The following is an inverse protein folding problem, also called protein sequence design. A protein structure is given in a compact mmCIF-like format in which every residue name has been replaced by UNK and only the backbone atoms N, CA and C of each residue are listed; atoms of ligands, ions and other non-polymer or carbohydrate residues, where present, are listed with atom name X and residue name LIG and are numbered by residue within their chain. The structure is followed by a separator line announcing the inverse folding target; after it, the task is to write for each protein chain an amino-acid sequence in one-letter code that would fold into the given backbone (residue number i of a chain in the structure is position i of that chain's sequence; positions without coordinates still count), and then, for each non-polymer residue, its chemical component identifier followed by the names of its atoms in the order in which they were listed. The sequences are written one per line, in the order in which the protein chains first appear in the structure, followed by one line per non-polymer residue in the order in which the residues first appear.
data_IF_449155007873
#
_entry.id   IF_449155007873
#
_cell.length_a   1.000
_cell.length_b   1.000
_cell.length_c   1.000
_cell.angle_alpha   90.00
_cell.angle_beta   90.00
_cell.angle_gamma   90.00
#
_symmetry.space_group_name_H-M   'P 1'
#
loop_
_entity.id
_entity.type
_entity.pdbx_description
1 polymer ?
#
# COMPACT_ATOMS: atom_id res chain seq x y z
N UNK A 1 -16.68 -74.54 18.84
CA UNK A 1 -17.96 -73.79 19.55
C UNK A 1 -17.27 -72.36 19.77
N UNK A 2 -17.89 -71.79 19.86
CA UNK A 2 -17.32 -70.43 20.57
C UNK A 2 -16.30 -69.66 19.70
N UNK A 3 -16.12 -69.38 18.03
CA UNK A 3 -15.11 -68.38 18.15
C UNK A 3 -16.06 -67.58 17.26
N UNK A 4 -16.57 -66.29 17.80
CA UNK A 4 -17.47 -65.64 17.18
C UNK A 4 -18.21 -64.44 18.05
N UNK A 5 -16.97 -63.58 18.58
CA UNK A 5 -17.59 -62.39 19.39
C UNK A 5 -16.05 -61.42 19.85
N UNK A 6 -15.55 -60.98 18.73
CA UNK A 6 -14.51 -59.70 19.44
C UNK A 6 -14.33 -59.43 17.60
N UNK A 7 -15.44 -58.81 17.23
CA UNK A 7 -15.09 -57.75 16.20
C UNK A 7 -15.74 -56.31 15.79
N UNK A 8 -16.31 -55.90 17.02
CA UNK A 8 -17.10 -54.89 16.98
C UNK A 8 -16.49 -53.86 18.26
N UNK A 9 -15.51 -52.75 17.98
CA UNK A 9 -15.13 -51.36 18.25
C UNK A 9 -14.25 -51.13 18.24
N UNK A 10 -13.92 -50.15 16.63
CA UNK A 10 -13.07 -49.43 16.56
C UNK A 10 -13.03 -48.95 15.10
N UNK A 11 -14.06 -47.78 14.98
CA UNK A 11 -14.79 -47.22 13.62
C UNK A 11 -15.47 -45.90 14.53
N UNK A 12 -14.92 -45.19 15.05
CA UNK A 12 -15.50 -43.07 15.71
C UNK A 12 -14.31 -42.49 16.33
N UNK A 13 -13.62 -41.93 15.58
CA UNK A 13 -12.54 -41.03 15.78
C UNK A 13 -11.53 -40.50 14.68
N UNK A 14 -12.19 -39.87 13.98
CA UNK A 14 -10.98 -39.14 13.29
C UNK A 14 -12.04 -37.76 11.91
N UNK A 15 -12.60 -37.21 12.17
CA UNK A 15 -13.47 -36.16 11.18
C UNK A 15 -13.73 -34.90 11.80
N UNK A 16 -13.06 -34.42 12.92
CA UNK A 16 -12.90 -33.54 13.33
C UNK A 16 -11.58 -32.25 13.48
N UNK A 17 -11.30 -31.54 12.08
CA UNK A 17 -9.62 -30.82 12.13
C UNK A 17 -8.95 -30.28 11.15
N UNK A 18 -10.00 -30.47 9.90
CA UNK A 18 -9.58 -29.08 8.70
C UNK A 18 -10.54 -28.61 7.98
N UNK A 19 -10.65 -27.15 8.97
CA UNK A 19 -11.62 -26.27 8.44
C UNK A 19 -11.05 -25.06 9.19
N UNK A 20 -10.08 -24.57 9.43
CA UNK A 20 -9.60 -22.98 10.58
C UNK A 20 -8.09 -22.92 9.55
N UNK A 21 -8.16 -22.45 8.19
CA UNK A 21 -6.72 -21.71 7.54
C UNK A 21 -6.76 -21.36 6.42
N UNK A 22 -7.52 -20.63 6.20
CA UNK A 22 -7.92 -20.09 5.12
C UNK A 22 -8.06 -18.77 4.59
N UNK A 23 -8.59 -18.11 5.79
CA UNK A 23 -8.80 -16.73 5.73
C UNK A 23 -7.98 -15.31 6.31
N UNK A 24 -7.02 -16.06 6.35
CA UNK A 24 -5.85 -15.05 7.18
C UNK A 24 -4.39 -14.89 6.08
N UNK A 25 -4.89 -15.01 4.91
CA UNK A 25 -4.05 -14.68 4.01
C UNK A 25 -4.06 -13.72 2.62
N UNK A 26 -5.69 -13.50 2.51
CA UNK A 26 -5.95 -13.13 1.59
C UNK A 26 -6.28 -11.76 2.29
N UNK A 27 -6.73 -11.46 2.94
CA UNK A 27 -6.86 -10.33 3.56
C UNK A 27 -6.19 -9.06 4.29
N UNK A 28 -4.73 -9.81 3.94
CA UNK A 28 -3.24 -9.25 4.02
C UNK A 28 -3.16 -8.35 2.98
N UNK A 29 -3.42 -8.85 1.84
CA UNK A 29 -3.10 -7.91 0.37
C UNK A 29 -4.04 -7.29 0.07
N UNK A 30 -5.17 -7.40 0.66
CA UNK A 30 -6.57 -6.90 0.21
C UNK A 30 -6.47 -5.54 0.76
N UNK A 31 -5.50 -5.09 1.98
CA UNK A 31 -5.47 -3.90 2.81
C UNK A 31 -4.62 -2.91 2.40
N UNK A 32 -4.04 -3.43 1.43
CA UNK A 32 -2.89 -2.60 0.71
C UNK A 32 -2.69 -2.13 -0.40
N UNK A 33 -2.65 -0.58 -0.88
CA UNK A 33 -2.82 -0.17 -1.71
C UNK A 33 -1.87 0.82 -2.22
N UNK A 34 -1.43 1.13 -3.30
CA UNK A 34 -0.38 2.39 -3.85
C UNK A 34 -1.16 2.76 -5.08
N UNK A 35 -0.77 4.22 -4.77
CA UNK A 35 -0.92 5.43 -5.55
C UNK A 35 0.01 5.83 -6.38
N UNK A 36 -0.27 5.83 -8.24
CA UNK A 36 0.17 5.76 -8.65
C UNK A 36 0.62 7.35 -9.00
N UNK A 37 1.76 8.24 -9.17
CA UNK A 37 1.49 9.90 -9.12
C UNK A 37 2.46 10.70 -10.21
N UNK A 38 2.11 10.65 -11.32
CA UNK A 38 2.94 10.85 -12.50
C UNK A 38 2.72 11.95 -13.13
N UNK A 39 1.13 12.90 -12.94
CA UNK A 39 0.96 13.70 -13.72
C UNK A 39 0.41 14.94 -12.85
N UNK A 40 0.59 15.60 -12.96
CA UNK A 40 0.89 17.29 -12.23
C UNK A 40 -0.65 17.69 -11.54
N UNK A 41 -1.66 17.48 -12.51
CA UNK A 41 -3.29 17.94 -12.85
C UNK A 41 -3.83 16.98 -11.99
N UNK A 42 -3.18 15.32 -11.43
CA UNK A 42 -3.74 14.33 -10.87
C UNK A 42 -3.55 15.13 -9.10
N UNK A 43 -2.51 15.22 -8.33
CA UNK A 43 -2.10 15.35 -7.53
C UNK A 43 -3.09 15.59 -6.11
N UNK A 44 -3.41 16.81 -6.50
CA UNK A 44 -4.72 17.03 -5.44
C UNK A 44 -6.07 16.38 -5.19
N UNK A 45 -6.32 15.76 -6.62
CA UNK A 45 -6.99 14.34 -7.01
C UNK A 45 -6.95 13.46 -6.34
N UNK A 46 -6.09 12.77 -6.70
CA UNK A 46 -5.29 11.37 -5.71
C UNK A 46 -4.85 11.82 -4.55
N UNK A 47 -4.30 12.57 -3.89
CA UNK A 47 -4.79 13.30 -2.10
C UNK A 47 -5.82 13.32 -1.65
N UNK A 48 -7.01 13.95 -2.55
CA UNK A 48 -8.34 13.51 -1.83
C UNK A 48 -8.73 12.22 -2.33
N UNK A 49 -8.76 11.26 -3.43
CA UNK A 49 -8.91 9.77 -3.13
C UNK A 49 -8.38 9.07 -2.10
N UNK A 50 -7.41 9.49 -1.69
CA UNK A 50 -6.61 8.55 -0.66
C UNK A 50 -7.15 9.04 0.96
N UNK A 51 -7.84 10.24 0.99
CA UNK A 51 -8.70 10.49 1.99
C UNK A 51 -9.93 9.77 1.84
N UNK A 52 -10.82 10.05 1.26
CA UNK A 52 -11.77 9.23 1.22
C UNK A 52 -11.89 7.45 0.79
N UNK A 53 -10.76 6.88 0.67
CA UNK A 53 -10.24 5.82 0.89
C UNK A 53 -9.97 5.20 2.15
N UNK A 54 -9.39 6.03 3.08
CA UNK A 54 -9.18 5.78 4.50
C UNK A 54 -10.57 5.67 5.18
N UNK A 55 -11.08 7.18 4.77
CA UNK A 55 -12.66 7.06 5.63
C UNK A 55 -13.38 5.92 5.30
N UNK A 56 -13.16 5.47 3.83
CA UNK A 56 -14.95 4.40 3.96
C UNK A 56 -14.06 2.52 3.60
N UNK A 57 -12.53 2.65 3.71
CA UNK A 57 -11.80 1.50 3.74
C UNK A 57 -11.73 0.64 4.39
N UNK A 58 -11.23 -0.83 4.54
CA UNK A 58 -11.15 -1.77 5.28
C UNK A 58 -9.96 -1.49 6.67
N UNK A 59 -10.81 -2.03 7.60
CA UNK A 59 -9.79 -1.58 8.52
C UNK A 59 -8.39 -2.56 8.89
N UNK A 60 -7.33 -1.55 9.03
CA UNK A 60 -6.18 -1.81 8.84
C UNK A 60 -5.52 -1.80 7.25
N UNK A 61 -6.14 -0.72 6.69
CA UNK A 61 -5.45 -0.34 5.30
C UNK A 61 -4.03 0.59 5.16
N UNK A 62 -3.54 0.00 4.66
CA UNK A 62 -2.02 0.87 4.38
C UNK A 62 -2.43 1.41 2.86
N UNK A 63 -2.08 2.96 3.17
CA UNK A 63 -2.05 3.53 1.59
C UNK A 63 -0.43 3.82 1.60
N UNK A 64 0.05 3.57 0.09
CA UNK A 64 1.06 4.43 -0.42
C UNK A 64 0.72 5.00 -1.51
N UNK A 65 1.55 5.64 -1.80
CA UNK A 65 2.13 6.51 -2.85
C UNK A 65 2.95 6.66 -3.28
N UNK A 66 3.58 6.67 -5.15
CA UNK A 66 4.81 7.03 -5.74
C UNK A 66 5.07 8.15 -6.71
N UNK A 67 5.60 9.05 -6.37
CA UNK A 67 5.89 9.88 -6.92
C UNK A 67 6.86 10.03 -7.76
N UNK A 68 6.26 10.45 -8.86
CA UNK A 68 8.09 10.59 -9.93
C UNK A 68 7.45 11.38 -11.32
N UNK A 69 8.42 11.67 -12.17
CA UNK A 69 8.24 12.88 -13.09
C UNK A 69 7.72 13.75 -12.84
N UNK A 70 6.50 14.93 -13.56
CA UNK A 70 6.24 16.12 -13.03
C UNK A 70 5.55 16.35 -12.23
N UNK A 71 4.94 15.21 -11.55
CA UNK A 71 4.02 15.02 -10.42
C UNK A 71 4.68 15.63 -8.76
N UNK A 72 6.21 15.36 -9.05
CA UNK A 72 7.07 15.64 -7.60
C UNK A 72 7.10 16.79 -7.63
N UNK A 73 7.36 17.64 -8.55
CA UNK A 73 7.59 18.91 -8.64
C UNK A 73 6.58 19.69 -7.58
N UNK A 74 5.17 19.39 -7.76
CA UNK A 74 4.34 19.78 -7.01
C UNK A 74 4.59 19.87 -5.19
N UNK A 75 5.46 19.25 -5.01
CA UNK A 75 5.44 19.00 -3.25
C UNK A 75 7.20 19.17 -2.95
N UNK A 76 7.65 20.38 -3.98
CA UNK A 76 8.51 21.41 -3.69
C UNK A 76 8.11 22.09 -2.30
N UNK A 77 9.21 21.82 -1.32
CA UNK A 77 9.55 22.50 -0.17
C UNK A 77 9.26 23.99 -0.25
N UNK A 78 9.31 24.62 -0.93
CA UNK A 78 9.40 25.69 -1.77
C UNK A 78 7.62 26.46 -2.19
N UNK A 79 6.73 25.33 -2.25
CA UNK A 79 5.27 25.54 -2.90
C UNK A 79 4.59 26.21 -1.74
N UNK A 80 4.02 26.96 -2.54
CA UNK A 80 2.70 28.16 -1.61
C UNK A 80 1.46 27.77 -1.58
N UNK A 81 1.54 26.35 -2.27
CA UNK A 81 -0.07 25.83 -2.21
C UNK A 81 -0.05 25.36 -0.67
N UNK A 82 -1.11 25.92 0.21
CA UNK A 82 -1.34 25.34 1.61
C UNK A 82 -2.23 24.27 1.65
N UNK A 83 -2.96 24.22 0.58
CA UNK A 83 -4.09 22.97 0.51
C UNK A 83 -3.45 21.88 0.20
N UNK A 84 -2.18 21.93 -0.49
CA UNK A 84 -1.68 20.56 -0.93
C UNK A 84 -0.59 20.47 0.24
N UNK A 85 0.14 21.14 0.96
CA UNK A 85 0.96 21.29 2.12
C UNK A 85 -0.17 20.45 3.15
N UNK A 86 -1.08 21.00 3.38
CA UNK A 86 -2.37 20.23 4.39
C UNK A 86 -2.62 19.18 4.19
N UNK A 87 -2.87 18.29 3.19
CA UNK A 87 -3.86 17.08 2.84
C UNK A 87 -2.39 16.42 2.71
N UNK A 88 -0.98 16.97 2.03
CA UNK A 88 0.00 15.96 2.63
C UNK A 88 0.42 15.51 4.00
N UNK A 89 0.28 16.67 4.77
CA UNK A 89 0.60 16.58 6.26
C UNK A 89 -0.52 15.54 7.03
N UNK A 90 -1.72 15.36 6.56
CA UNK A 90 -2.93 14.99 6.71
C UNK A 90 -2.76 13.45 6.67
N UNK A 91 -2.63 12.79 5.24
CA UNK A 91 -1.66 11.89 5.00
C UNK A 91 -0.55 11.01 5.56
N UNK A 92 0.17 11.96 5.96
CA UNK A 92 1.41 11.56 6.28
C UNK A 92 1.11 11.48 8.17
N UNK A 93 0.11 11.75 8.70
CA UNK A 93 -0.39 11.80 10.24
C UNK A 93 -1.19 10.42 10.23
N UNK A 94 -2.21 10.30 8.69
CA UNK A 94 -2.59 8.94 9.03
C UNK A 94 -1.80 8.27 8.72
N UNK A 95 -0.64 7.76 8.56
CA UNK A 95 0.28 6.74 8.30
C UNK A 95 0.12 6.74 6.98
N UNK A 96 -0.22 7.30 6.33
CA UNK A 96 0.45 6.97 4.59
C UNK A 96 1.89 7.23 4.39
N UNK A 97 2.24 6.33 3.40
CA UNK A 97 3.80 6.40 2.91
C UNK A 97 3.83 6.99 1.57
N UNK A 98 4.98 8.21 1.36
CA UNK A 98 5.11 8.84 0.08
C UNK A 98 6.44 8.40 -0.75
N UNK A 99 6.43 7.60 -1.42
CA UNK A 99 8.01 7.91 -2.09
C UNK A 99 8.49 8.59 -2.95
N UNK A 100 9.11 9.35 -3.20
CA UNK A 100 9.72 10.10 -4.04
C UNK A 100 10.71 9.17 -5.56
N UNK A 101 10.79 9.33 -6.06
CA UNK A 101 11.60 8.59 -7.21
C UNK A 101 13.33 9.57 -7.49
N UNK A 102 14.21 8.52 -7.07
CA UNK A 102 15.66 9.03 -7.37
C UNK A 102 15.80 9.34 -8.85
N UNK A 103 15.24 8.95 -9.37
CA UNK A 103 15.74 9.15 -10.86
C UNK A 103 15.06 10.39 -11.23
N UNK A 104 14.20 10.92 -10.55
CA UNK A 104 13.24 12.09 -11.01
C UNK A 104 14.28 13.49 -10.01
N UNK A 105 14.63 13.07 -9.00
CA UNK A 105 15.32 13.39 -8.29
C UNK A 105 16.87 13.91 -8.79
N UNK A 106 17.53 13.17 -9.20
CA UNK A 106 18.32 13.13 -9.95
C UNK A 106 18.43 14.38 -11.46
N UNK A 107 17.48 13.82 -11.95
CA UNK A 107 16.99 14.57 -13.29
C UNK A 107 17.33 16.19 -13.00
N UNK A 108 16.54 16.26 -11.82
CA UNK A 108 16.24 18.00 -11.86
C UNK A 108 17.68 18.65 -11.46
N UNK A 109 18.44 18.00 -10.60
CA UNK A 109 19.58 18.23 -9.67
C UNK A 109 18.46 18.36 -8.18
N UNK A 110 18.04 17.50 -7.55
CA UNK A 110 17.09 17.66 -6.24
C UNK A 110 17.54 16.50 -5.66
N UNK A 111 17.33 17.28 -4.10
CA UNK A 111 17.16 15.94 -3.16
C UNK A 111 16.08 15.51 -2.47
N UNK A 112 15.79 14.55 -1.56
CA UNK A 112 15.19 15.01 -0.46
C UNK A 112 14.67 16.02 0.18
N UNK A 113 15.64 16.62 0.49
CA UNK A 113 15.84 18.15 1.13
C UNK A 113 15.02 19.57 0.26
N UNK A 114 14.63 18.89 -0.90
CA UNK A 114 14.47 20.00 -1.63
C UNK A 114 12.43 19.60 -1.68
N UNK A 115 12.27 18.99 -1.45
CA UNK A 115 10.90 18.73 -0.81
C UNK A 115 9.33 18.87 0.24
N UNK A 116 8.55 18.75 0.71
CA UNK A 116 8.24 18.72 1.64
C UNK A 116 8.44 17.77 2.54
N UNK A 117 8.54 17.86 3.76
CA UNK A 117 9.24 16.63 4.83
C UNK A 117 8.58 15.67 5.02
N UNK A 118 9.18 14.05 4.80
CA UNK A 118 8.24 13.26 4.86
C UNK A 118 8.21 11.73 3.77
N UNK A 119 8.40 12.55 2.97
CA UNK A 119 8.97 11.24 1.52
C UNK A 119 9.93 10.36 2.24
N UNK A 120 9.59 9.31 1.46
CA UNK A 120 10.78 7.77 1.33
C UNK A 120 11.70 8.33 0.22
N UNK A 121 12.82 7.74 0.00
CA UNK A 121 12.85 7.41 -1.59
C UNK A 121 13.18 6.44 -2.12
N UNK A 122 12.50 6.08 -3.15
CA UNK A 122 12.17 4.97 -3.87
C UNK A 122 13.77 5.31 -5.09
N UNK A 123 14.51 4.45 -3.84
CA UNK A 123 16.19 4.67 -4.54
C UNK A 123 16.59 3.75 -5.89
N UNK A 124 15.76 2.91 -6.28
CA UNK A 124 16.07 2.61 -7.80
C UNK A 124 14.84 3.33 -8.76
N UNK A 125 13.98 4.13 -8.37
CA UNK A 125 13.18 4.61 -9.20
C UNK A 125 11.90 4.28 -8.94
N UNK A 126 11.12 5.66 -9.29
CA UNK A 126 9.09 4.85 -9.20
C UNK A 126 8.64 3.80 -9.88
N UNK A 127 9.36 3.48 -10.90
CA UNK A 127 8.72 2.35 -11.81
C UNK A 127 9.12 1.04 -11.53
N UNK A 128 10.44 0.66 -10.44
CA UNK A 128 10.78 -0.25 -9.74
C UNK A 128 10.05 -0.33 -8.45
N UNK A 129 9.78 0.62 -7.54
CA UNK A 129 9.18 0.73 -6.61
C UNK A 129 7.70 0.22 -6.55
N UNK A 130 7.17 0.86 -7.60
CA UNK A 130 6.08 0.21 -7.96
C UNK A 130 5.21 -1.21 -8.16
N UNK A 131 6.69 -1.63 -9.33
CA UNK A 131 6.93 -3.11 -9.58
C UNK A 131 6.91 -3.76 -8.40
N UNK A 132 7.95 -3.68 -7.26
CA UNK A 132 8.15 -4.19 -6.14
C UNK A 132 6.95 -3.88 -4.95
N UNK A 133 6.55 -3.36 -4.81
CA UNK A 133 5.03 -2.95 -3.94
C UNK A 133 4.19 -3.78 -4.73
N UNK A 134 3.73 -4.22 -6.02
CA UNK A 134 2.80 -5.36 -6.99
C UNK A 134 3.07 -6.41 -6.24
N UNK A 135 4.51 -6.77 -6.68
CA UNK A 135 4.71 -8.01 -5.93
C UNK A 135 5.11 -8.59 -4.74
N UNK A 136 4.48 -7.73 -3.60
CA UNK A 136 4.44 -8.06 -2.09
C UNK A 136 3.09 -7.71 -2.15
N UNK A 137 2.49 -7.26 -2.76
CA UNK A 137 0.66 -7.89 -2.80
C UNK A 137 -0.02 -6.48 -2.99
N UNK A 138 0.40 -5.33 -3.25
CA UNK A 138 0.14 -4.08 -3.13
C UNK A 138 -1.13 -3.99 -4.48
N UNK A 139 -2.06 -3.37 -3.97
CA UNK A 139 -3.07 -3.09 -5.18
C UNK A 139 -3.05 -1.74 -5.70
N UNK A 140 -2.65 -1.63 -7.09
CA UNK A 140 -1.93 -0.61 -7.97
C UNK A 140 -3.46 0.00 -7.87
N UNK A 141 -3.33 1.76 -7.80
CA UNK A 141 -4.45 2.69 -8.57
C UNK A 141 -3.36 3.97 -9.12
N UNK A 142 -3.75 4.00 -10.48
CA UNK A 142 -3.53 5.29 -11.12
C UNK A 142 -4.74 6.25 -11.17
N UNK A 143 -5.00 7.71 -10.20
CA UNK A 143 -5.83 7.96 -10.57
C UNK A 143 -6.08 9.12 -12.05
#
# INVERSE_FOLDING_TARGET
MERRKLFKALLAASAAGLTARSASAEDAGANRVVYHLADVDKVAFALGNMKNHRAGGARGLSLAAVVHGPALAVFRAKTDNETLKQQFATSLKAGDVFYACANTLAAHDWTLADLLPGFALAEKGGVVKLADLQAQGWIYLRP
#
